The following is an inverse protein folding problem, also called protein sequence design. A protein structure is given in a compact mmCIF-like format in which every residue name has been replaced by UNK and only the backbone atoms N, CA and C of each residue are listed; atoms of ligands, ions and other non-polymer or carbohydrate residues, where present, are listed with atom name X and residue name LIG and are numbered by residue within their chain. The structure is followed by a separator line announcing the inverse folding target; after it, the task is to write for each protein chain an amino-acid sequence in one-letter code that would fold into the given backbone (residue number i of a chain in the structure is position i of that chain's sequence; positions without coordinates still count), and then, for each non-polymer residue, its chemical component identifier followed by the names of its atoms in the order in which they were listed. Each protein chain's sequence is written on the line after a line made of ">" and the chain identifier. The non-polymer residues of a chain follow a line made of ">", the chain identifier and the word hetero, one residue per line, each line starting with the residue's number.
data_IF_505574223948
#
_entry.id   IF_505574223948
#
_cell.length_a   1.000
_cell.length_b   1.000
_cell.length_c   1.000
_cell.angle_alpha   90.00
_cell.angle_beta   90.00
_cell.angle_gamma   90.00
#
_symmetry.space_group_name_H-M   'P 1'
#
loop_
_entity.id
_entity.type
_entity.pdbx_description
1 polymer ?
#
# COMPACT_ATOMS: atom_id res chain seq x y z
N UNK A 1 17.28 -14.08 5.82
CA UNK A 1 15.87 -14.87 5.34
C UNK A 1 14.84 -14.40 6.30
N UNK A 2 15.33 -14.12 7.26
CA UNK A 2 13.79 -13.98 8.10
C UNK A 2 13.66 -12.29 8.84
N UNK A 3 14.11 -11.47 8.09
CA UNK A 3 13.78 -10.26 8.46
C UNK A 3 13.10 -9.67 7.22
N UNK A 4 13.06 -10.36 6.31
CA UNK A 4 11.68 -10.45 4.85
C UNK A 4 10.23 -10.97 5.34
N UNK A 5 10.49 -11.92 5.90
CA UNK A 5 8.75 -12.69 6.17
C UNK A 5 8.40 -12.33 7.30
N UNK A 6 9.23 -11.59 8.26
CA UNK A 6 8.09 -10.52 9.35
C UNK A 6 7.51 -9.73 8.84
N UNK A 7 7.92 -9.06 7.98
CA UNK A 7 6.75 -7.66 7.51
C UNK A 7 5.47 -8.20 6.38
N UNK A 8 5.83 -9.32 6.36
CA UNK A 8 4.25 -10.01 5.32
C UNK A 8 3.11 -10.43 6.43
N UNK A 9 3.69 -10.92 7.77
CA UNK A 9 3.15 -11.39 8.85
C UNK A 9 1.65 -10.75 8.97
N UNK A 10 0.98 -9.30 8.88
CA UNK A 10 0.08 -8.76 8.66
C UNK A 10 -0.91 -9.45 7.69
N UNK A 11 -0.35 -9.45 6.69
CA UNK A 11 -1.09 -9.80 5.51
C UNK A 11 -1.22 -11.27 5.53
N UNK A 12 -0.43 -12.19 6.14
CA UNK A 12 -0.50 -14.02 6.12
C UNK A 12 -1.85 -13.96 7.39
N UNK A 13 -1.48 -13.48 8.37
CA UNK A 13 -2.05 -13.36 9.35
C UNK A 13 -3.98 -13.16 9.27
N UNK A 14 -3.77 -11.79 8.37
CA UNK A 14 -4.91 -11.47 8.28
C UNK A 14 -5.99 -12.44 7.20
N UNK A 15 -5.17 -13.12 6.64
CA UNK A 15 -5.78 -14.07 5.16
C UNK A 15 -6.07 -15.38 6.01
N UNK A 16 -5.15 -16.06 6.80
CA UNK A 16 -5.63 -17.08 8.11
C UNK A 16 -7.06 -16.81 8.41
N UNK A 17 -6.92 -15.51 9.25
CA UNK A 17 -8.44 -15.20 9.93
C UNK A 17 -9.35 -15.38 9.07
N UNK A 18 -9.24 -14.35 7.61
CA UNK A 18 -10.32 -14.78 7.13
C UNK A 18 -10.74 -15.87 6.29
N UNK A 19 -9.93 -17.12 6.03
CA UNK A 19 -10.07 -18.33 5.79
C UNK A 19 -11.14 -18.99 7.20
N UNK A 20 -11.39 -18.72 8.20
CA UNK A 20 -11.90 -19.22 9.48
C UNK A 20 -13.39 -19.10 9.45
N UNK A 21 -13.20 -17.61 8.60
CA UNK A 21 -15.10 -17.13 8.61
C UNK A 21 -15.60 -17.06 7.29
N UNK A 22 -16.91 -17.57 7.60
CA UNK A 22 -18.15 -17.20 6.53
C UNK A 22 -17.92 -16.08 6.39
N UNK A 23 -17.78 -15.31 5.11
CA UNK A 23 -17.37 -14.34 4.28
C UNK A 23 -18.86 -14.13 3.75
N UNK A 24 -19.91 -15.03 3.74
CA UNK A 24 -21.01 -14.46 2.75
C UNK A 24 -21.85 -14.00 3.36
N UNK A 25 -22.31 -13.49 5.16
CA UNK A 25 -23.26 -12.94 5.92
C UNK A 25 -22.41 -11.69 5.68
N UNK A 26 -21.72 -11.23 5.20
CA UNK A 26 -20.79 -10.23 5.13
C UNK A 26 -20.69 -8.90 3.87
N UNK A 27 -20.54 -7.90 4.06
CA UNK A 27 -20.85 -6.52 2.80
C UNK A 27 -19.24 -6.20 2.89
N UNK A 28 -18.88 -6.01 4.15
CA UNK A 28 -17.54 -5.52 4.11
C UNK A 28 -16.21 -5.70 4.96
N UNK A 29 -15.39 -5.99 4.63
CA UNK A 29 -13.80 -7.01 4.70
C UNK A 29 -13.33 -5.53 5.28
N UNK A 30 -12.48 -5.62 6.31
CA UNK A 30 -11.48 -4.83 7.07
C UNK A 30 -10.24 -5.06 7.57
N UNK A 31 -9.14 -4.68 7.12
CA UNK A 31 -7.67 -5.10 7.47
C UNK A 31 -7.35 -3.80 7.97
N UNK A 32 -7.30 -4.26 9.27
CA UNK A 32 -7.06 -3.21 10.24
C UNK A 32 -5.36 -3.78 11.11
N UNK A 33 -4.99 -3.19 11.38
CA UNK A 33 -3.61 -3.38 11.89
C UNK A 33 -4.31 -3.43 13.85
N UNK A 34 -3.67 -4.13 14.62
CA UNK A 34 -3.51 -3.79 16.09
C UNK A 34 -2.85 -2.84 17.26
N UNK A 35 -2.48 -2.21 15.82
CA UNK A 35 -1.63 -1.00 16.59
C UNK A 35 -2.46 1.04 16.41
N UNK A 36 -3.34 0.38 15.99
CA UNK A 36 -4.45 1.79 15.40
C UNK A 36 -5.66 2.23 16.66
N UNK A 37 -5.60 3.50 16.54
CA UNK A 37 -7.25 3.81 17.09
C UNK A 37 -8.23 4.46 16.15
N UNK A 38 -9.35 3.86 16.19
CA UNK A 38 -9.88 4.49 15.11
C UNK A 38 -11.01 5.57 16.23
N UNK A 39 -11.67 6.18 15.32
CA UNK A 39 -12.27 6.91 15.98
C UNK A 39 -13.98 6.96 16.34
N UNK A 40 -14.91 7.15 17.25
CA UNK A 40 -15.86 6.41 17.70
C UNK A 40 -16.77 6.14 16.90
N UNK A 41 -17.14 6.81 15.65
CA UNK A 41 -18.30 6.26 14.49
C UNK A 41 -17.43 5.82 13.37
N UNK A 42 -16.00 5.23 13.30
CA UNK A 42 -15.26 5.32 12.09
C UNK A 42 -15.85 4.12 11.54
N UNK A 43 -16.40 2.77 11.95
CA UNK A 43 -17.32 2.43 11.21
C UNK A 43 -18.66 2.26 10.56
N UNK A 44 -19.06 3.16 11.51
CA UNK A 44 -20.44 3.59 11.18
C UNK A 44 -20.35 4.13 9.87
N UNK A 45 -19.63 5.01 9.85
CA UNK A 45 -18.97 6.48 8.62
C UNK A 45 -18.74 5.34 7.12
N UNK A 46 -17.55 4.31 7.27
CA UNK A 46 -16.94 3.14 6.12
C UNK A 46 -18.67 2.66 5.51
N UNK A 47 -19.50 2.25 6.54
CA UNK A 47 -21.11 1.58 6.11
C UNK A 47 -21.47 2.67 5.50
N UNK A 48 -21.74 3.26 6.10
CA UNK A 48 -22.59 4.41 5.29
C UNK A 48 -21.79 5.36 3.67
N UNK A 49 -20.98 4.92 3.78
CA UNK A 49 -19.54 5.34 2.56
C UNK A 49 -19.86 4.34 1.51
N UNK A 50 -19.67 3.48 2.10
CA UNK A 50 -20.34 2.24 1.40
C UNK A 50 -21.78 1.99 0.67
N UNK A 51 -22.62 2.43 1.54
CA UNK A 51 -24.07 2.57 1.27
C UNK A 51 -24.71 3.77 0.23
N UNK A 52 -23.70 4.69 0.44
CA UNK A 52 -24.45 5.63 -0.67
C UNK A 52 -23.63 5.77 -2.02
N UNK A 53 -22.78 4.78 -1.92
CA UNK A 53 -22.07 5.05 -3.48
C UNK A 53 -21.41 3.82 -3.61
N UNK A 54 -22.08 3.25 -4.57
CA UNK A 54 -21.79 1.77 -5.18
C UNK A 54 -20.57 1.32 -5.34
N UNK A 55 -19.87 2.30 -6.48
CA UNK A 55 -18.73 2.52 -6.91
C UNK A 55 -17.45 2.26 -6.16
N UNK A 56 -17.59 2.49 -4.99
CA UNK A 56 -16.54 2.54 -3.52
C UNK A 56 -16.35 1.52 -3.69
N UNK A 57 -15.14 0.90 -4.18
CA UNK A 57 -14.41 -0.63 -3.65
C UNK A 57 -13.09 -0.37 -2.40
N UNK A 58 -12.53 0.75 -1.87
CA UNK A 58 -11.65 0.76 -0.83
C UNK A 58 -11.89 1.97 -0.11
N UNK A 59 -12.21 1.99 0.93
CA UNK A 59 -12.34 3.20 1.80
C UNK A 59 -11.61 3.24 3.09
N UNK A 60 -10.57 4.26 3.64
CA UNK A 60 -10.60 4.36 4.75
C UNK A 60 -10.12 5.82 5.28
N UNK A 61 -9.31 6.23 6.28
CA UNK A 61 -9.16 7.68 6.95
C UNK A 61 -7.71 7.85 6.51
N UNK A 62 -7.40 9.18 7.47
CA UNK A 62 -5.90 9.71 7.52
C UNK A 62 -5.19 9.01 8.55
N UNK A 63 -3.99 9.05 8.29
CA UNK A 63 -3.67 7.81 9.67
C UNK A 63 -2.92 9.48 10.32
N UNK A 64 -2.92 9.46 11.69
CA UNK A 64 -1.86 10.59 12.40
C UNK A 64 -1.12 9.37 13.33
N UNK A 65 -0.03 10.28 13.87
CA UNK A 65 1.13 9.52 14.73
C UNK A 65 1.75 10.68 15.40
N UNK A 66 1.72 10.22 16.85
CA UNK A 66 2.42 11.15 18.03
C UNK A 66 3.69 11.85 17.63
N UNK A 67 3.25 13.16 17.58
CA UNK A 67 5.05 13.48 18.11
C UNK A 67 5.03 14.73 18.80
N UNK A 68 5.86 14.84 19.09
CA UNK A 68 6.11 15.67 20.75
C UNK A 68 4.88 15.99 21.83
N UNK A 69 3.71 14.45 21.97
CA UNK A 69 2.55 14.71 22.71
C UNK A 69 1.57 15.32 21.75
N UNK A 70 1.39 15.54 20.51
CA UNK A 70 0.62 15.84 19.73
C UNK A 70 0.52 15.19 18.70
N UNK A 71 -0.91 14.36 18.43
CA UNK A 71 -1.30 13.91 17.33
C UNK A 71 -1.16 14.97 15.64
N UNK A 72 -0.34 14.66 14.86
CA UNK A 72 0.06 15.14 13.63
C UNK A 72 -0.58 14.46 12.20
N UNK A 73 -0.89 14.65 11.29
CA UNK A 73 -1.04 13.93 10.19
C UNK A 73 0.56 13.61 9.52
N UNK A 74 0.26 11.90 9.38
CA UNK A 74 1.73 11.19 9.20
C UNK A 74 2.66 12.21 7.81
N UNK A 75 1.89 12.45 6.76
CA UNK A 75 2.76 13.41 6.44
C UNK A 75 3.44 12.65 4.83
N UNK A 76 3.94 11.56 5.29
CA UNK A 76 4.57 10.74 4.12
C UNK A 76 3.70 9.67 2.74
N UNK A 77 2.26 10.02 2.71
CA UNK A 77 1.35 9.84 1.96
C UNK A 77 0.79 10.69 1.39
N UNK A 78 0.01 10.40 -0.37
CA UNK A 78 -0.49 11.08 -0.76
C UNK A 78 -2.21 10.76 -0.08
N UNK A 79 -2.38 12.24 0.50
CA UNK A 79 -4.31 12.13 1.11
C UNK A 79 -5.28 11.43 0.30
N UNK A 80 -4.58 10.57 -1.18
CA UNK A 80 -5.65 10.16 -1.73
C UNK A 80 -5.55 8.66 -1.66
N UNK A 81 -4.79 8.06 -1.07
CA UNK A 81 -4.23 6.93 -0.74
C UNK A 81 -4.79 6.48 0.82
N UNK A 82 -5.33 5.17 0.34
CA UNK A 82 -5.67 4.67 2.08
C UNK A 82 -4.63 3.73 2.30
N UNK A 83 -3.99 4.12 3.74
CA UNK A 83 -2.81 3.56 4.24
C UNK A 83 -3.21 1.76 4.64
N UNK A 84 -2.00 0.82 4.68
CA UNK A 84 -2.28 -0.71 4.78
C UNK A 84 -2.89 -0.55 6.39
N UNK A 85 -2.40 0.21 7.12
CA UNK A 85 -3.00 -0.15 8.85
C UNK A 85 -5.06 -0.41 9.04
N UNK A 86 -5.55 0.12 7.91
CA UNK A 86 -7.28 0.67 7.90
C UNK A 86 -7.85 0.49 6.50
N UNK A 87 -7.67 0.03 6.17
CA UNK A 87 -8.23 -0.44 4.52
C UNK A 87 -9.45 -1.39 5.20
N UNK A 88 -10.95 -0.95 4.91
CA UNK A 88 -12.09 -1.30 4.35
C UNK A 88 -12.40 -1.53 2.95
N UNK A 89 -12.62 -2.65 2.65
CA UNK A 89 -12.87 -3.02 1.31
C UNK A 89 -14.42 -3.23 0.91
N UNK A 90 -15.23 -2.94 -0.08
CA UNK A 90 -15.87 -3.87 -0.10
C UNK A 90 -16.09 -5.11 -0.71
N UNK A 91 -16.87 -6.23 0.11
CA UNK A 91 -16.61 -7.49 -0.24
C UNK A 91 -16.42 -8.04 -2.04
N UNK A 92 -17.37 -7.59 -2.62
CA UNK A 92 -17.32 -7.59 -4.05
C UNK A 92 -15.91 -7.56 -4.82
N UNK A 93 -15.64 -6.13 -4.29
CA UNK A 93 -14.13 -5.25 -4.98
C UNK A 93 -13.14 -6.68 -4.41
N UNK A 94 -13.17 -6.77 -2.94
CA UNK A 94 -12.11 -7.51 -2.50
C UNK A 94 -11.63 -8.81 -3.11
N UNK A 95 -13.66 -9.87 -3.27
CA UNK A 95 -12.88 -10.83 -4.19
C UNK A 95 -12.50 -10.73 -5.28
N UNK A 96 -12.93 -9.38 -6.14
CA UNK A 96 -12.45 -9.75 -7.90
C UNK A 96 -11.18 -9.39 -7.60
N UNK A 97 -10.51 -8.34 -7.01
CA UNK A 97 -9.04 -8.45 -7.11
C UNK A 97 -8.11 -9.36 -6.02
N UNK A 98 -9.09 -10.77 -5.95
CA UNK A 98 -8.48 -11.90 -5.64
C UNK A 98 -7.98 -11.68 -4.13
N UNK A 99 -8.48 -10.83 -3.42
CA UNK A 99 -7.93 -10.44 -1.58
C UNK A 99 -6.55 -10.08 -1.96
N UNK A 100 -5.52 -10.31 -1.20
CA UNK A 100 -4.34 -9.15 -0.70
C UNK A 100 -2.63 -10.34 -0.80
N UNK A 101 -2.09 -9.60 -1.61
CA UNK A 101 -1.00 -10.35 -1.80
C UNK A 101 0.18 -10.28 -0.64
N UNK A 102 0.82 -11.52 -0.43
CA UNK A 102 1.74 -11.49 0.53
C UNK A 102 3.08 -10.83 0.23
N UNK A 103 3.42 -9.68 -0.09
CA UNK A 103 4.18 -9.06 -0.54
C UNK A 103 4.58 -7.90 -0.18
N UNK A 104 5.88 -7.33 -0.33
CA UNK A 104 6.23 -5.91 -0.28
C UNK A 104 5.62 -5.14 -1.31
N UNK A 105 5.00 -4.28 -0.41
CA UNK A 105 3.59 -3.16 -1.10
C UNK A 105 2.42 -3.52 -1.71
N UNK A 106 2.07 -4.66 -0.73
CA UNK A 106 0.78 -4.96 -1.06
C UNK A 106 -0.47 -4.12 -1.08
N UNK A 107 -0.20 -3.08 -0.16
CA UNK A 107 -1.03 -2.11 0.05
C UNK A 107 -1.01 -0.92 -1.24
N UNK A 108 -0.48 -0.95 -2.18
CA UNK A 108 -0.22 -0.43 -3.43
C UNK A 108 -0.88 -1.32 -4.44
N UNK A 109 -0.49 -2.55 -4.53
CA UNK A 109 -1.15 -3.45 -5.56
C UNK A 109 -2.59 -3.60 -5.17
N UNK A 110 -2.85 -3.68 -4.43
CA UNK A 110 -4.54 -4.03 -4.15
C UNK A 110 -5.22 -2.86 -4.57
N UNK A 111 -4.55 -1.50 -4.55
CA UNK A 111 -5.40 -0.35 -5.07
C UNK A 111 -5.28 0.01 -6.20
N UNK A 112 -3.99 -0.15 -6.85
CA UNK A 112 -4.19 -0.64 -8.30
C UNK A 112 -4.91 -1.46 -9.13
N UNK A 113 -4.88 -2.67 -8.44
CA UNK A 113 -5.99 -3.92 -9.01
C UNK A 113 -7.57 -3.38 -8.51
N UNK A 114 -7.78 -3.03 -8.18
CA UNK A 114 -8.95 -2.50 -7.69
C UNK A 114 -9.55 -1.03 -8.56
N UNK A 115 -8.58 0.14 -8.50
CA UNK A 115 -8.88 1.31 -9.92
C UNK A 115 -8.64 0.31 -11.12
N UNK A 116 -7.97 -0.44 -11.92
CA UNK A 116 -8.16 -1.34 -13.45
C UNK A 116 -9.23 -1.96 -13.45
N UNK A 117 -9.80 -2.59 -12.08
CA UNK A 117 -11.43 -3.16 -12.27
C UNK A 117 -12.46 -1.27 -12.25
N UNK A 118 -12.18 -0.38 -12.05
CA UNK A 118 -12.47 0.63 -11.80
C UNK A 118 -13.82 0.56 -10.58
N UNK A 119 -13.28 0.08 -9.82
CA UNK A 119 -13.40 0.65 -8.38
C UNK A 119 -12.90 1.88 -8.26
N UNK A 120 -13.37 2.49 -6.85
CA UNK A 120 -13.19 3.81 -6.58
C UNK A 120 -12.04 3.74 -5.43
N UNK A 121 -10.87 4.23 -4.65
CA UNK A 121 -10.06 4.29 -3.30
C UNK A 121 -10.48 5.49 -3.23
N UNK A 122 -11.24 5.56 -1.95
CA UNK A 122 -11.63 7.08 -1.00
C UNK A 122 -10.88 7.10 0.27
N UNK A 123 -10.23 8.21 0.18
CA UNK A 123 -10.01 8.70 1.49
C UNK A 123 -10.77 9.58 2.42
N UNK A 124 -11.46 9.72 3.95
CA UNK A 124 -12.42 10.66 4.40
C UNK A 124 -11.37 10.91 4.97
N UNK A 125 -11.36 12.47 5.11
CA UNK A 125 -10.33 13.19 5.42
C UNK A 125 -11.09 13.71 7.13
N UNK A 126 -12.41 13.25 7.26
CA UNK A 126 -12.83 13.21 8.58
C UNK A 126 -12.28 12.16 9.70
N UNK A 127 -12.21 10.89 9.00
CA UNK A 127 -12.14 9.91 9.74
C UNK A 127 -10.25 10.23 10.19
N UNK A 128 -10.02 10.42 11.24
CA UNK A 128 -8.86 10.37 11.77
C UNK A 128 -8.65 8.88 12.79
N UNK A 129 -7.26 8.23 12.30
CA UNK A 129 -6.85 6.97 12.67
C UNK A 129 -5.40 7.34 13.36
N UNK A 130 -5.58 6.85 14.50
CA UNK A 130 -4.45 7.07 15.05
C UNK A 130 -3.05 6.08 15.33
N UNK A 131 -1.89 6.05 15.02
CA UNK A 131 -0.96 4.77 14.73
C UNK A 131 0.06 4.94 16.21
N UNK A 132 -0.32 3.74 16.98
CA UNK A 132 -0.11 3.90 18.55
C UNK A 132 1.41 3.22 18.04
N UNK A 133 2.63 4.35 17.69
CA UNK A 133 4.02 3.96 17.43
C UNK A 133 5.03 3.21 18.68
N UNK A 134 4.97 2.10 18.72
CA UNK A 134 6.55 1.69 19.42
C UNK A 134 7.65 2.88 19.64
N UNK A 135 7.67 3.41 20.92
CA UNK A 135 8.89 4.51 21.08
C UNK A 135 10.48 4.13 20.58
N UNK A 136 10.82 4.88 19.26
CA UNK A 136 12.19 4.28 18.73
C UNK A 136 12.41 4.36 17.41
N UNK A 137 10.59 4.07 16.84
CA UNK A 137 10.66 3.61 15.37
C UNK A 137 10.97 5.09 14.51
N UNK A 138 11.95 5.25 14.19
CA UNK A 138 11.88 6.41 12.89
C UNK A 138 11.88 6.25 12.18
N UNK A 139 10.71 6.52 11.09
CA UNK A 139 10.18 6.54 10.26
C UNK A 139 11.23 7.60 9.00
N UNK A 140 11.94 8.09 9.72
CA UNK A 140 13.09 8.69 8.79
C UNK A 140 13.40 8.06 7.47
N UNK A 141 13.73 8.16 6.26
CA UNK A 141 14.12 7.40 5.04
C UNK A 141 15.00 6.14 5.17
N UNK A 142 13.82 5.41 4.75
CA UNK A 142 13.79 4.17 4.67
C UNK A 142 15.54 3.28 3.53
N UNK A 143 16.06 3.01 3.88
CA UNK A 143 17.53 2.40 3.24
C UNK A 143 17.48 2.11 1.83
N UNK A 144 18.28 2.08 0.97
CA UNK A 144 18.27 2.06 -0.26
C UNK A 144 18.09 0.39 -0.74
N UNK A 145 18.14 -0.52 0.29
CA UNK A 145 17.75 -1.77 -0.07
C UNK A 145 16.58 -2.34 0.11
N UNK A 146 15.80 -1.31 0.85
CA UNK A 146 14.37 -1.22 1.37
C UNK A 146 13.31 -1.03 -0.43
N UNK A 147 13.95 -0.13 -0.68
CA UNK A 147 13.25 0.41 -1.88
C UNK A 147 13.76 -0.53 -3.50
N UNK A 148 14.84 -0.99 -3.36
CA UNK A 148 15.29 -1.89 -4.62
C UNK A 148 14.62 -3.07 -3.99
N UNK A 149 14.23 -3.93 -3.12
CA UNK A 149 13.27 -4.89 -2.98
C UNK A 149 11.99 -4.34 -3.33
N UNK A 150 11.41 -3.20 -3.38
CA UNK A 150 9.66 -3.32 -3.27
C UNK A 150 9.42 -2.61 -4.35
N UNK A 151 10.78 -2.20 -5.15
CA UNK A 151 10.23 -2.14 -6.85
C UNK A 151 10.42 -3.19 -7.49
N UNK A 152 11.25 -4.23 -6.52
CA UNK A 152 11.15 -5.31 -7.31
C UNK A 152 9.86 -6.45 -7.31
N UNK A 153 9.33 -6.70 -6.11
CA UNK A 153 8.10 -7.04 -5.64
C UNK A 153 6.92 -6.63 -5.42
N UNK A 154 6.87 -4.94 -6.09
CA UNK A 154 6.12 -4.78 -6.96
C UNK A 154 5.77 -5.00 -8.26
N UNK A 155 6.93 -5.44 -8.97
CA UNK A 155 6.50 -6.21 -10.44
C UNK A 155 7.40 -5.30 -11.56
N UNK A 156 7.87 -3.82 -10.98
CA UNK A 156 8.49 -3.00 -11.87
C UNK A 156 9.24 -3.41 -12.74
N UNK A 157 8.95 -2.63 -13.90
CA UNK A 157 10.40 -3.11 -15.15
C UNK A 157 11.45 -2.64 -15.10
N UNK A 158 12.32 -2.50 -15.97
CA UNK A 158 13.74 -1.66 -15.35
C UNK A 158 14.00 -0.26 -15.80
N UNK A 159 13.10 -0.02 -16.49
CA UNK A 159 12.40 1.44 -16.88
C UNK A 159 11.80 2.35 -15.70
N UNK A 160 11.14 1.57 -15.50
CA UNK A 160 9.82 2.10 -14.10
C UNK A 160 10.51 2.56 -13.45
N UNK A 161 11.63 1.33 -12.94
CA UNK A 161 12.36 1.13 -11.52
C UNK A 161 13.31 2.16 -11.54
N UNK A 162 14.03 2.37 -12.80
CA UNK A 162 14.87 3.53 -12.41
C UNK A 162 14.62 4.99 -12.48
N UNK A 163 13.50 4.91 -13.24
CA UNK A 163 12.91 6.54 -12.94
C UNK A 163 12.34 6.60 -11.48
N UNK A 164 11.93 5.63 -10.89
CA UNK A 164 11.44 5.54 -9.29
C UNK A 164 12.27 5.58 -8.83
N UNK A 165 13.56 4.57 -8.77
CA UNK A 165 14.65 5.08 -7.98
C UNK A 165 15.63 6.44 -7.93
N UNK A 166 16.09 7.22 -9.51
CA UNK A 166 16.04 8.72 -9.52
C UNK A 166 15.30 9.27 -8.95
N UNK A 167 14.19 9.27 -8.68
CA UNK A 167 13.01 10.41 -8.04
C UNK A 167 13.50 10.12 -6.38
N UNK A 168 13.37 8.81 -5.94
CA UNK A 168 13.90 8.66 -4.27
C UNK A 168 15.34 9.90 -3.90
N UNK A 169 16.33 9.05 -4.80
CA UNK A 169 17.84 9.70 -4.63
C UNK A 169 17.64 11.00 -4.57
N UNK A 170 16.86 11.57 -5.56
CA UNK A 170 16.85 13.15 -5.73
C UNK A 170 16.38 13.75 -4.44
N UNK A 171 15.46 13.23 -3.86
CA UNK A 171 14.63 13.29 -2.68
C UNK A 171 15.89 13.92 -1.83
N UNK A 172 16.82 12.93 -1.39
CA UNK A 172 18.18 12.30 -0.65
C UNK A 172 18.65 13.43 -1.11
N UNK A 173 19.53 13.75 -2.36
CA UNK A 173 20.28 14.38 -2.81
C UNK A 173 21.72 13.60 -3.00
N UNK A 174 21.62 12.29 -3.02
CA UNK A 174 22.32 11.21 -3.07
C UNK A 174 22.53 10.23 -4.90
N UNK A 175 23.53 10.12 -5.22
CA UNK A 175 23.95 9.55 -6.73
C UNK A 175 23.80 8.21 -6.14
N UNK A 176 24.76 8.16 -4.96
CA UNK A 176 24.89 6.36 -4.35
C UNK A 176 23.84 5.68 -3.95
N UNK A 177 22.82 6.77 -3.43
CA UNK A 177 21.40 5.99 -3.33
C UNK A 177 20.93 5.19 -4.22
N UNK A 178 21.03 6.18 -5.51
CA UNK A 178 20.26 5.65 -6.63
C UNK A 178 21.16 4.81 -7.18
N UNK A 179 22.22 3.95 -6.96
CA UNK A 179 23.09 2.95 -7.43
C UNK A 179 23.05 1.58 -6.58
N UNK A 180 22.90 2.48 -4.93
CA UNK A 180 22.25 1.23 -4.30
C UNK A 180 20.74 0.58 -4.34
N UNK A 181 19.91 1.25 -4.92
CA UNK A 181 19.01 0.95 -5.36
C UNK A 181 18.67 0.13 -6.13
N UNK A 182 19.57 0.32 -7.43
CA UNK A 182 19.47 -0.13 -8.47
C UNK A 182 19.95 -1.56 -8.31
N UNK A 183 21.27 -1.75 -7.89
CA UNK A 183 21.87 -2.71 -7.69
C UNK A 183 21.29 -3.73 -6.58
N UNK A 184 20.15 -2.95 -5.93
CA UNK A 184 19.36 -4.47 -4.97
C UNK A 184 18.60 -4.62 -5.83
N UNK A 185 17.56 -3.87 -6.69
CA UNK A 185 16.78 -4.46 -7.41
C UNK A 185 17.45 -5.57 -8.79
N UNK A 186 18.35 -5.30 -9.39
CA UNK A 186 19.46 -6.19 -10.00
C UNK A 186 19.36 -8.02 -9.44
N UNK A 187 20.19 -7.36 -7.86
CA UNK A 187 20.54 -8.62 -7.22
C UNK A 187 18.93 -9.51 -7.06
N UNK A 188 17.95 -8.67 -6.50
CA UNK A 188 16.54 -9.68 -6.20
C UNK A 188 15.91 -10.35 -7.97
N UNK A 189 16.59 -9.43 -8.83
CA UNK A 189 15.97 -9.67 -10.30
C UNK A 189 17.20 -11.78 -10.69
N UNK A 190 18.42 -10.91 -10.29
CA UNK A 190 19.45 -12.18 -10.63
C UNK A 190 19.16 -13.80 -10.24
N UNK A 191 18.87 -12.77 -8.98
CA UNK A 191 18.30 -14.58 -8.24
C UNK A 191 16.86 -15.16 -8.61
N UNK A 192 16.44 -14.50 -9.38
CA UNK A 192 14.83 -14.61 -9.78
C UNK A 192 13.73 -14.97 -8.74
N UNK A 193 13.83 -14.29 -7.01
CA UNK A 193 13.22 -14.09 -6.34
C UNK A 193 11.76 -14.47 -6.80
N UNK A 194 10.85 -14.93 -6.10
CA UNK A 194 9.54 -15.44 -6.25
C UNK A 194 8.70 -14.29 -6.34
N UNK A 195 7.90 -13.50 -7.11
CA UNK A 195 7.04 -12.84 -7.13
C UNK A 195 5.18 -13.33 -6.57
N UNK A 196 4.49 -12.70 -5.52
CA UNK A 196 4.02 -12.72 -5.44
C UNK A 196 2.28 -12.75 -5.84
N UNK A 197 2.61 -11.82 -7.42
CA UNK A 197 1.48 -11.73 -8.03
C UNK A 197 2.01 -12.24 -9.56
N UNK A 198 0.81 -11.97 -10.40
CA UNK A 198 0.98 -12.72 -11.71
C UNK A 198 1.24 -11.74 -12.72
N UNK A 199 1.31 -12.63 -13.81
CA UNK A 199 2.32 -11.71 -14.94
C UNK A 199 1.31 -10.51 -15.73
N UNK A 200 -0.06 -11.03 -15.19
CA UNK A 200 -1.18 -9.74 -15.25
C UNK A 200 -1.47 -8.95 -14.69
N UNK A 201 -1.12 -8.84 -13.70
CA UNK A 201 -0.93 -8.22 -12.40
C UNK A 201 0.25 -6.99 -12.88
N UNK A 202 1.26 -8.49 -12.90
CA UNK A 202 2.57 -6.87 -13.03
C UNK A 202 1.96 -6.26 -14.22
N UNK A 203 1.57 -6.59 -15.40
CA UNK A 203 1.16 -5.55 -16.93
C UNK A 203 0.25 -4.22 -16.22
N UNK A 204 -0.62 -4.78 -15.48
CA UNK A 204 -1.33 -3.63 -14.89
C UNK A 204 -0.57 -2.46 -14.08
N UNK A 205 -0.05 -2.92 -13.33
CA UNK A 205 0.63 -2.22 -12.13
C UNK A 205 2.01 -1.25 -12.98
N UNK A 206 2.52 -1.64 -14.13
CA UNK A 206 3.28 -1.47 -14.73
C UNK A 206 2.59 -0.42 -16.10
N UNK A 207 1.91 -0.53 -16.23
CA UNK A 207 0.82 0.43 -16.94
C UNK A 207 0.19 1.49 -16.21
N UNK A 208 -0.10 1.41 -15.06
CA UNK A 208 -0.95 2.02 -14.39
C UNK A 208 0.46 2.80 -13.82
N UNK A 209 1.78 2.98 -13.15
CA UNK A 209 2.69 3.24 -13.43
C UNK A 209 3.66 4.17 -14.50
N UNK A 210 3.50 4.06 -15.45
CA UNK A 210 3.60 4.57 -16.74
C UNK A 210 2.56 5.43 -16.85
N UNK A 211 1.21 5.59 -16.90
CA UNK A 211 0.55 6.59 -17.23
C UNK A 211 0.76 7.87 -16.30
N UNK A 212 0.92 7.54 -14.84
CA UNK A 212 1.16 8.30 -13.67
C UNK A 212 2.53 9.51 -14.29
N UNK A 213 2.97 8.40 -14.59
CA UNK A 213 4.60 8.85 -15.23
C UNK A 213 4.20 9.91 -16.55
N UNK A 214 3.48 9.63 -17.43
CA UNK A 214 2.97 10.62 -18.80
C UNK A 214 2.36 11.39 -18.33
N UNK A 215 1.61 11.21 -16.96
CA UNK A 215 0.73 12.41 -16.81
C UNK A 215 1.55 13.82 -16.25
N UNK A 216 2.64 13.46 -15.12
CA UNK A 216 3.29 14.33 -14.82
C UNK A 216 3.95 14.85 -15.36
N UNK A 217 4.55 14.23 -16.98
CA UNK A 217 5.59 14.81 -17.40
C UNK A 217 5.17 15.80 -19.13
N UNK A 218 4.09 14.90 -19.26
CA UNK A 218 3.45 15.60 -20.46
C UNK A 218 2.27 16.41 -20.23
N UNK A 219 1.50 16.79 -19.17
CA UNK A 219 1.03 18.05 -19.40
C UNK A 219 1.59 19.09 -19.38
N UNK A 220 1.46 19.51 -20.55
CA UNK A 220 1.77 20.93 -21.11
C UNK A 220 0.45 21.44 -21.25
#
# INVERSE_FOLDING_TARGET
>A
ADAINAKWGSVAAFKEALHTQDVDGFEIICKFDSDIILSKDYLQMIADSFAKNADYGLVGGLLYVEKNGEWVYEGNSNKKHVRGPMKAYRKECFLQIGGLRETLGWDNIDAILLQNLGWKEIVLPELQVKLIKVKGADYTIKPADYYGRYFYFLGLNRFLTYVAAAKEAMKIKSAFFLFEIISCYEKCKSLNLELKISKEEQKIINQHRWDLFKNKWFKM
#
